data_IF_430095852325
#
_entry.id   IF_430095852325
#
_cell.length_a   1.000
_cell.length_b   1.000
_cell.length_c   1.000
_cell.angle_alpha   90.00
_cell.angle_beta   90.00
_cell.angle_gamma   90.00
#
_symmetry.space_group_name_H-M   'P 1'
#
loop_
_entity.id
_entity.type
_entity.pdbx_description
1 polymer ?
#
# COMPACT_ATOMS: atom_id res chain seq x y z
N UNK A 1 18.36 2.59 6.11
CA UNK A 1 18.45 2.78 4.37
C UNK A 1 18.21 2.01 3.13
N UNK A 2 18.65 0.56 3.19
CA UNK A 2 18.38 -0.54 2.83
C UNK A 2 16.45 -1.05 3.17
N UNK A 3 16.18 -1.06 3.89
CA UNK A 3 14.89 -1.52 4.44
C UNK A 3 13.82 -0.72 3.50
N UNK A 4 14.07 0.61 3.50
CA UNK A 4 12.91 1.59 3.26
C UNK A 4 13.25 1.26 1.38
N UNK A 5 14.30 1.15 0.59
CA UNK A 5 14.26 1.20 -0.35
C UNK A 5 13.67 -0.16 -1.01
N UNK A 6 14.28 -0.93 -0.26
CA UNK A 6 13.77 -2.56 -0.91
C UNK A 6 11.94 -2.57 -0.81
N UNK A 7 11.48 -1.85 0.57
CA UNK A 7 9.91 -1.92 0.49
C UNK A 7 9.19 -0.72 -0.24
N UNK A 8 10.13 0.24 -1.04
CA UNK A 8 9.54 1.09 -1.49
C UNK A 8 9.70 0.41 -2.86
N UNK A 9 10.91 -0.29 -3.42
CA UNK A 9 10.92 -0.81 -4.57
C UNK A 9 9.88 -1.95 -4.76
N UNK A 10 9.51 -2.93 -3.53
CA UNK A 10 8.34 -3.35 -3.76
C UNK A 10 6.67 -3.14 -3.84
N UNK A 11 6.59 -2.26 -3.29
CA UNK A 11 5.45 -1.19 -3.57
C UNK A 11 5.35 -1.31 -5.14
N UNK A 12 6.44 -0.11 -5.46
CA UNK A 12 6.27 0.38 -6.61
C UNK A 12 6.16 -0.70 -7.88
N UNK A 13 6.64 -1.96 -7.98
CA UNK A 13 6.65 -3.37 -8.37
C UNK A 13 4.85 -3.65 -8.72
N UNK A 14 4.50 -3.75 -7.05
CA UNK A 14 3.37 -4.25 -7.15
C UNK A 14 2.12 -3.57 -7.49
N UNK A 15 2.46 -1.95 -7.59
CA UNK A 15 1.29 -0.87 -8.02
C UNK A 15 1.79 -1.02 -9.53
N UNK A 16 2.36 -0.95 -10.57
CA UNK A 16 3.02 -1.12 -11.89
C UNK A 16 2.15 -2.17 -11.89
N UNK A 17 2.13 -3.89 -11.46
CA UNK A 17 1.30 -4.58 -12.04
C UNK A 17 0.19 -4.69 -12.00
N UNK A 18 -0.14 -4.14 -11.22
CA UNK A 18 -2.25 -3.77 -10.92
C UNK A 18 -2.48 -2.67 -11.74
N UNK A 19 -2.03 -1.97 -12.33
CA UNK A 19 -1.82 -0.92 -13.22
C UNK A 19 -1.87 -1.82 -14.87
N UNK A 20 -0.71 -2.42 -14.98
CA UNK A 20 -0.39 -3.22 -15.74
C UNK A 20 -1.61 -4.56 -16.23
N UNK A 21 -2.25 -5.25 -15.64
CA UNK A 21 -3.60 -5.73 -15.27
C UNK A 21 -4.75 -4.94 -15.55
N UNK A 22 -4.60 -3.97 -15.39
CA UNK A 22 -6.24 -3.19 -15.53
C UNK A 22 -6.24 -2.59 -17.43
N UNK A 23 -4.76 -1.73 -17.42
CA UNK A 23 -4.31 -1.40 -18.16
C UNK A 23 -4.76 -2.66 -19.70
N UNK A 24 -4.63 -3.73 -19.46
CA UNK A 24 -5.13 -5.14 -20.53
C UNK A 24 -6.72 -5.11 -20.58
N UNK A 25 -7.31 -5.18 -19.54
CA UNK A 25 -8.37 -5.82 -19.06
C UNK A 25 -9.64 -4.40 -19.75
N UNK A 26 -9.14 -3.37 -19.58
CA UNK A 26 -9.96 -1.55 -19.72
C UNK A 26 -8.66 -0.78 -20.13
N UNK A 27 -8.42 -0.63 -21.12
CA UNK A 27 -7.27 0.02 -21.67
C UNK A 27 -7.66 1.21 -21.98
N UNK A 28 -6.60 2.46 -21.56
CA UNK A 28 -7.10 4.07 -21.72
C UNK A 28 -7.21 3.85 -22.94
N UNK A 29 -8.14 4.89 -23.29
CA UNK A 29 -7.98 5.66 -24.93
C UNK A 29 -6.53 6.26 -25.20
N UNK A 30 -6.24 6.18 -26.38
CA UNK A 30 -5.76 6.95 -26.99
C UNK A 30 -5.39 8.12 -27.17
N UNK A 31 -4.28 9.38 -26.67
CA UNK A 31 -4.57 10.35 -26.01
C UNK A 31 -6.01 11.25 -25.30
N UNK A 32 -5.95 10.30 -24.52
CA UNK A 32 -6.72 10.70 -23.44
C UNK A 32 -5.77 11.20 -22.31
N UNK A 33 -5.89 12.38 -21.67
CA UNK A 33 -5.82 13.46 -21.01
C UNK A 33 -6.00 13.37 -19.30
N UNK A 34 -5.58 12.67 -18.57
CA UNK A 34 -6.04 13.02 -17.37
C UNK A 34 -6.45 14.00 -16.34
N UNK A 35 -5.78 15.25 -16.94
CA UNK A 35 -6.18 16.64 -16.25
C UNK A 35 -7.44 16.86 -16.92
N UNK A 36 -7.68 16.44 -17.25
CA UNK A 36 -9.10 16.58 -18.15
C UNK A 36 -10.31 15.95 -17.09
N UNK A 37 -10.69 16.19 -16.20
CA UNK A 37 -12.16 15.63 -15.28
C UNK A 37 -13.04 15.27 -16.03
N UNK A 38 -13.63 15.38 -17.21
CA UNK A 38 -14.72 15.05 -17.82
C UNK A 38 -14.47 13.82 -18.51
N UNK A 39 -13.55 13.98 -19.43
CA UNK A 39 -13.14 12.53 -20.03
C UNK A 39 -12.63 11.65 -18.83
N UNK A 40 -11.86 11.67 -17.72
CA UNK A 40 -12.01 11.13 -16.98
C UNK A 40 -12.96 10.59 -15.88
N UNK A 41 -13.96 11.41 -16.08
CA UNK A 41 -15.17 10.93 -15.69
C UNK A 41 -15.64 9.92 -16.23
N UNK A 42 -16.28 9.88 -17.55
CA UNK A 42 -16.05 9.28 -18.82
C UNK A 42 -15.65 8.15 -18.62
N UNK A 43 -14.71 7.97 -18.08
CA UNK A 43 -13.55 6.79 -18.50
C UNK A 43 -14.12 6.30 -17.48
N UNK A 44 -14.04 6.12 -15.70
CA UNK A 44 -14.32 5.67 -14.73
C UNK A 44 -15.85 5.20 -14.41
N UNK A 45 -16.58 5.65 -15.45
CA UNK A 45 -18.09 5.39 -15.36
C UNK A 45 -18.41 4.27 -15.84
N UNK A 46 -17.53 3.92 -16.93
CA UNK A 46 -17.52 2.76 -17.98
C UNK A 46 -16.37 1.70 -17.46
N UNK A 47 -16.12 2.41 -16.43
CA UNK A 47 -14.98 1.01 -15.61
C UNK A 47 -15.64 -0.09 -14.79
N UNK A 48 -14.68 -1.29 -15.18
CA UNK A 48 -15.45 -2.18 -14.44
C UNK A 48 -15.38 -2.42 -13.37
N UNK A 49 -16.64 -2.83 -12.57
CA UNK A 49 -16.76 -2.55 -11.12
C UNK A 49 -15.93 -3.46 -10.16
N UNK A 50 -15.82 -4.70 -10.73
CA UNK A 50 -15.44 -6.05 -10.13
C UNK A 50 -13.59 -5.51 -9.98
N UNK A 51 -13.08 -5.28 -11.42
CA UNK A 51 -11.81 -4.56 -11.43
C UNK A 51 -11.10 -3.17 -10.59
N UNK A 52 -12.42 -2.49 -10.06
CA UNK A 52 -12.06 -1.84 -8.80
C UNK A 52 -11.57 -2.20 -7.64
N UNK A 53 -12.55 -3.38 -7.39
CA UNK A 53 -12.73 -4.28 -5.83
C UNK A 53 -11.13 -4.77 -6.28
N UNK A 54 -10.64 -5.82 -6.97
CA UNK A 54 -9.65 -6.06 -7.45
C UNK A 54 -8.42 -5.22 -6.77
N UNK A 55 -8.22 -3.76 -7.74
CA UNK A 55 -7.56 -2.68 -7.81
C UNK A 55 -7.53 -2.40 -5.81
N UNK A 56 -8.45 -2.77 -4.98
CA UNK A 56 -8.92 -1.98 -3.68
C UNK A 56 -7.98 -3.20 -2.78
N UNK A 57 -8.14 -4.09 -2.80
CA UNK A 57 -7.65 -5.42 -2.41
C UNK A 57 -6.37 -5.33 -2.73
N UNK A 58 -6.05 -5.01 -3.81
CA UNK A 58 -4.13 -5.26 -4.06
C UNK A 58 -3.59 -4.30 -3.44
N UNK A 59 -4.03 -3.15 -3.55
CA UNK A 59 -3.93 -1.48 -2.92
C UNK A 59 -3.46 -1.90 -1.28
N UNK A 60 -4.51 -2.60 -0.80
CA UNK A 60 -4.41 -3.32 0.73
C UNK A 60 -3.02 -3.74 0.77
N UNK A 61 -2.98 -5.22 -0.40
CA UNK A 61 -1.62 -6.04 -0.21
C UNK A 61 -0.31 -5.19 -0.33
N UNK A 62 -0.34 -4.15 -1.40
CA UNK A 62 0.40 -3.65 -1.17
C UNK A 62 1.32 -2.75 0.02
N UNK A 63 -0.07 -2.12 0.36
CA UNK A 63 0.31 -0.99 1.91
C UNK A 63 0.86 -2.47 2.87
N UNK A 64 0.25 -3.67 2.94
CA UNK A 64 0.54 -4.96 4.02
C UNK A 64 2.17 -5.45 3.33
N UNK A 65 1.93 -5.43 2.52
CA UNK A 65 3.57 -6.17 2.42
C UNK A 65 4.47 -5.30 2.16
N UNK A 66 4.69 -4.19 1.31
CA UNK A 66 5.62 -2.77 1.80
C UNK A 66 5.85 -2.50 3.56
N UNK A 67 4.94 -2.56 4.31
CA UNK A 67 5.10 -2.50 5.75
C UNK A 67 5.59 -3.32 6.37
N UNK A 68 4.97 -4.73 6.30
CA UNK A 68 5.99 -5.94 6.57
C UNK A 68 7.30 -5.78 6.07
N UNK A 69 7.56 -5.46 4.80
CA UNK A 69 9.23 -5.40 4.43
C UNK A 69 9.85 -4.52 5.53
N UNK A 70 8.92 -3.59 5.30
CA UNK A 70 10.22 -2.28 5.73
C UNK A 70 10.17 -2.34 7.90
N UNK A 71 9.38 -3.08 7.93
CA UNK A 71 9.52 -3.79 9.45
C UNK A 71 10.44 -4.74 9.94
N UNK A 72 10.38 -5.78 9.02
CA UNK A 72 11.18 -7.10 9.17
C UNK A 72 12.52 -6.81 8.95
N UNK A 73 12.61 -5.66 7.87
CA UNK A 73 14.37 -5.51 7.42
C UNK A 73 15.10 -4.34 7.91
N UNK A 74 13.87 -3.55 9.05
CA UNK A 74 14.36 -2.49 9.58
C UNK A 74 15.24 -3.44 10.96
N UNK A 75 16.57 -2.44 10.95
CA UNK A 75 17.51 -2.88 11.84
C UNK A 75 17.16 -2.24 13.57
N UNK A 76 17.62 -1.13 13.72
CA UNK A 76 17.22 -0.57 15.76
C UNK A 76 15.72 0.14 15.46
N UNK A 77 14.99 0.46 14.91
CA UNK A 77 13.90 1.09 14.59
C UNK A 77 12.70 0.53 13.65
N UNK A 78 12.41 -0.85 13.87
CA UNK A 78 12.03 -2.02 12.77
C UNK A 78 10.53 -1.57 12.98
N UNK A 79 10.12 -1.07 13.67
CA UNK A 79 8.46 -0.10 13.91
C UNK A 79 8.37 1.22 12.79
N UNK A 80 9.83 1.88 13.30
CA UNK A 80 9.32 3.47 12.88
C UNK A 80 9.27 3.41 11.51
N UNK A 81 10.10 2.58 10.78
CA UNK A 81 10.03 2.12 9.29
C UNK A 81 8.81 1.60 8.81
N UNK A 82 8.17 0.69 9.34
CA UNK A 82 7.07 0.00 9.01
C UNK A 82 5.68 0.97 8.88
N UNK A 83 6.02 1.81 10.01
CA UNK A 83 5.07 3.08 9.84
C UNK A 83 5.31 4.34 8.89
N UNK A 84 6.24 4.37 8.74
CA UNK A 84 7.01 5.59 7.69
C UNK A 84 6.35 5.26 6.15
N UNK A 85 6.83 3.92 6.03
CA UNK A 85 6.05 3.48 4.70
C UNK A 85 4.85 3.20 4.55
N UNK A 86 4.07 3.02 5.29
CA UNK A 86 2.78 3.19 5.11
C UNK A 86 2.04 3.99 5.43
N UNK A 87 2.25 5.11 6.03
CA UNK A 87 1.63 6.36 6.13
C UNK A 87 2.08 7.14 4.81
N UNK A 88 3.08 6.89 4.45
CA UNK A 88 3.75 7.20 2.19
C UNK A 88 2.64 6.94 1.54
N UNK A 89 2.62 5.64 1.60
CA UNK A 89 1.71 4.49 1.16
C UNK A 89 0.42 5.42 1.49
N UNK A 90 0.03 5.67 2.28
CA UNK A 90 -1.28 6.13 2.91
C UNK A 90 -1.76 7.66 1.84
N UNK A 91 -0.69 8.16 1.94
CA UNK A 91 -0.61 9.77 1.78
C UNK A 91 -0.48 10.12 0.25
N UNK A 92 -0.07 8.82 -0.31
CA UNK A 92 0.50 8.37 -2.11
C UNK A 92 -1.21 8.15 -2.89
N UNK A 93 -1.83 7.25 -1.79
CA UNK A 93 -3.23 6.99 -2.12
C UNK A 93 -4.25 8.15 -1.46
N UNK A 94 -4.44 8.78 -1.07
CA UNK A 94 -5.21 9.68 -0.42
C UNK A 94 -5.05 10.52 -1.75
N UNK A 95 -3.77 10.95 -2.14
CA UNK A 95 -3.44 12.08 -3.48
C UNK A 95 -4.28 11.59 -4.66
N UNK A 96 -3.60 10.25 -5.14
CA UNK A 96 -4.49 9.65 -6.07
C UNK A 96 -6.01 9.64 -6.02
N UNK A 97 -6.82 9.69 -5.20
CA UNK A 97 -8.02 9.55 -4.92
C UNK A 97 -8.89 10.76 -5.13
N UNK A 98 -8.08 12.08 -4.73
CA UNK A 98 -8.04 13.77 -4.75
C UNK A 98 -7.71 13.59 -6.21
N UNK A 99 -7.08 13.41 -7.09
CA UNK A 99 -6.91 13.37 -8.68
C UNK A 99 -7.68 12.77 -9.45
N UNK A 100 -8.28 11.75 -9.41
CA UNK A 100 -9.06 10.84 -9.59
C UNK A 100 -10.67 10.58 -9.42
N UNK A 101 -11.41 10.60 -10.32
CA UNK A 101 -12.75 10.96 -10.00
C UNK A 101 -13.21 9.19 -9.51
N UNK A 102 -12.74 8.40 -8.78
CA UNK A 102 -13.46 7.08 -8.35
C UNK A 102 -14.51 7.16 -7.46
N UNK A 103 -15.27 6.09 -7.90
CA UNK A 103 -16.41 5.80 -7.06
C UNK A 103 -16.19 5.92 -5.72
N UNK A 104 -17.47 6.43 -5.00
CA UNK A 104 -17.16 6.71 -3.43
C UNK A 104 -16.90 5.41 -2.59
N UNK A 105 -17.59 3.99 -3.17
CA UNK A 105 -17.39 2.72 -1.97
C UNK A 105 -16.00 2.50 -2.27
N UNK A 106 -15.08 3.03 -3.32
CA UNK A 106 -13.90 2.61 -3.93
C UNK A 106 -12.68 2.92 -3.09
N UNK A 107 -13.10 4.82 -2.80
CA UNK A 107 -12.53 5.42 -2.12
C UNK A 107 -12.55 4.62 -0.54
N UNK A 108 -14.03 4.94 0.30
CA UNK A 108 -13.76 4.01 1.46
C UNK A 108 -13.69 2.64 1.64
N UNK A 109 -13.63 1.61 0.37
CA UNK A 109 -12.89 0.31 0.19
C UNK A 109 -11.12 0.76 1.23
N UNK A 110 -10.58 1.43 0.16
CA UNK A 110 -9.27 2.04 0.43
C UNK A 110 -9.06 2.75 1.81
N UNK A 111 -9.95 3.61 2.43
CA UNK A 111 -9.81 4.40 3.28
C UNK A 111 -9.61 2.79 4.74
N UNK A 112 -9.69 1.76 4.31
CA UNK A 112 -10.32 0.58 5.81
C UNK A 112 -9.03 -0.36 4.76
N UNK A 113 -9.01 -0.77 4.02
CA UNK A 113 -8.20 -1.86 3.30
C UNK A 113 -6.30 -1.53 3.52
N UNK A 114 -6.45 -0.53 3.23
CA UNK A 114 -4.53 0.32 3.11
C UNK A 114 -3.99 0.42 4.78
N UNK A 115 -4.68 0.84 5.98
CA UNK A 115 -4.58 1.32 7.04
C UNK A 115 -4.94 -0.31 8.07
N UNK A 116 -5.71 -1.37 7.97
CA UNK A 116 -5.75 -2.71 7.95
C UNK A 116 -4.30 -3.15 7.56
N UNK A 117 -4.24 -3.47 6.20
CA UNK A 117 -2.96 -3.64 5.50
C UNK A 117 -1.61 -3.05 5.99
N UNK A 118 -1.77 -1.75 6.79
CA UNK A 118 -0.21 -1.37 7.23
C UNK A 118 -0.19 -2.60 8.70
N UNK A 119 -1.51 -2.04 9.01
CA UNK A 119 -1.34 -2.69 11.02
C UNK A 119 -1.04 -3.71 10.86
N UNK A 120 -1.87 -4.95 10.08
CA UNK A 120 -1.36 -6.29 10.18
C UNK A 120 0.13 -6.67 9.64
N UNK A 121 0.46 -5.97 8.23
CA UNK A 121 2.02 -6.24 8.00
C UNK A 121 3.06 -5.61 9.22
N UNK A 122 2.53 -4.60 10.09
CA UNK A 122 3.91 -4.37 11.29
C UNK A 122 3.58 -5.02 12.10
N UNK A 123 2.39 -5.73 12.68
CA UNK A 123 1.77 -6.90 13.92
C UNK A 123 2.64 -7.99 13.38
N UNK A 124 2.26 -8.39 11.96
CA UNK A 124 3.17 -9.76 11.81
C UNK A 124 4.81 -9.49 11.68
N UNK A 125 5.52 -8.68 11.44
CA UNK A 125 6.78 -8.23 11.45
C UNK A 125 7.21 -8.22 12.59
N UNK A 126 6.52 -7.57 13.63
CA UNK A 126 7.30 -7.64 14.98
C UNK A 126 7.43 -9.03 15.85
N UNK A 127 8.12 -9.50 16.24
CA UNK A 127 8.77 -10.36 16.95
C UNK A 127 7.61 -10.26 18.16
N UNK A 128 7.21 -11.77 19.09
CA UNK A 128 6.58 -11.85 20.40
C UNK A 128 7.41 -11.29 21.13
N UNK A 129 7.43 -10.75 22.33
CA UNK A 129 7.81 -9.72 23.62
C UNK A 129 8.32 -10.51 24.33
N UNK A 130 8.24 -12.04 23.95
CA UNK A 130 8.46 -13.00 25.30
C UNK A 130 9.75 -13.64 25.07
N UNK A 131 10.90 -12.69 25.17
CA UNK A 131 12.35 -12.92 25.15
C UNK A 131 12.69 -13.16 26.91
N UNK A 132 12.62 -13.71 27.19
CA UNK A 132 13.14 -14.64 28.57
C UNK A 132 13.87 -13.76 29.08
N UNK A 133 13.62 -12.61 30.19
CA UNK A 133 15.09 -11.63 30.59
C UNK A 133 16.30 -12.94 31.06
N UNK A 134 17.23 -13.01 30.36
CA UNK A 134 18.16 -13.59 30.64
C UNK A 134 18.16 -13.07 32.22
N UNK A 135 18.64 -14.06 33.33
CA UNK A 135 18.94 -13.79 34.45
C UNK A 135 20.69 -12.93 34.59
N UNK A 136 20.47 -12.22 34.95
CA UNK A 136 22.03 -11.06 35.11
C UNK A 136 22.72 -11.99 36.21
N UNK A 137 24.08 -12.26 35.27
CA UNK A 137 25.13 -13.06 36.15
C UNK A 137 25.47 -12.24 37.40
N UNK A 138 24.93 -12.58 38.44
CA UNK A 138 25.55 -12.03 39.47
C UNK A 138 27.24 -12.08 39.71
N UNK A 139 28.09 -11.16 39.68
CA UNK A 139 29.87 -11.48 40.01
C UNK A 139 29.63 -12.01 41.47
N UNK A 140 30.61 -13.08 41.27
CA UNK A 140 31.10 -13.75 42.35
C UNK A 140 32.36 -12.87 42.54
#
# INVERSE_FOLDING_TARGET
>A
MLAVAVSLTAAFALIIAIELVSAVIHPVPPGMDFNDKEACTAFFANYPQWLFGVAAVAWGLTAFTSSWLATRLGAYRHLAHGVAIGFLLLLGAIANMLMLPYPLWFELANMVLIPLGIFFGIRLATPPSNSPSLPLKEPA
#
